data_IF_587404187365
#
_entry.id   IF_587404187365
#
_cell.length_a   1.000
_cell.length_b   1.000
_cell.length_c   1.000
_cell.angle_alpha   90.00
_cell.angle_beta   90.00
_cell.angle_gamma   90.00
#
_symmetry.space_group_name_H-M   'P 1'
#
loop_
_entity.id
_entity.type
_entity.pdbx_description
1 polymer ?
#
# COMPACT_ATOMS: atom_id res chain seq x y z
N UNK A 1 -18.81 -4.41 -16.25
CA UNK A 1 -18.14 -5.30 -15.31
C UNK A 1 -16.20 -4.92 -15.80
N UNK A 2 -15.72 -5.63 -14.75
CA UNK A 2 -14.55 -5.25 -14.73
C UNK A 2 -14.39 -6.34 -15.55
N UNK A 3 -13.39 -6.16 -16.61
CA UNK A 3 -12.63 -7.48 -17.38
C UNK A 3 -14.20 -7.91 -18.28
N UNK A 4 -14.75 -7.29 -18.27
CA UNK A 4 -16.43 -7.86 -19.38
C UNK A 4 -15.50 -7.75 -20.75
N UNK A 5 -14.51 -7.36 -21.27
CA UNK A 5 -14.23 -7.03 -22.83
C UNK A 5 -12.81 -7.82 -22.93
N UNK A 6 -12.21 -8.45 -22.13
CA UNK A 6 -11.31 -9.39 -22.07
C UNK A 6 -10.40 -9.86 -20.35
N UNK A 7 -9.09 -9.98 -20.67
CA UNK A 7 -8.20 -10.07 -19.25
C UNK A 7 -6.90 -9.45 -19.47
N UNK A 8 -6.43 -9.31 -18.19
CA UNK A 8 -4.91 -9.26 -17.81
C UNK A 8 -4.24 -9.94 -16.85
N UNK A 9 -3.10 -10.22 -17.24
CA UNK A 9 -2.42 -11.42 -16.36
C UNK A 9 -1.43 -10.45 -16.34
N UNK A 10 -0.81 -10.55 -14.93
CA UNK A 10 0.44 -9.97 -14.47
C UNK A 10 1.38 -11.29 -13.58
N UNK A 11 2.86 -11.12 -13.62
CA UNK A 11 3.37 -11.74 -12.75
C UNK A 11 4.70 -10.36 -12.59
N UNK A 12 5.05 -10.37 -11.25
CA UNK A 12 6.02 -9.58 -10.71
C UNK A 12 7.03 -10.62 -10.12
N UNK A 13 8.29 -10.04 -10.08
CA UNK A 13 9.74 -10.60 -9.49
C UNK A 13 9.69 -10.31 -8.10
N UNK A 14 8.90 -9.17 -7.35
CA UNK A 14 8.56 -8.82 -6.24
C UNK A 14 10.54 -7.80 -6.36
N UNK A 15 10.79 -8.06 -5.22
CA UNK A 15 12.09 -6.94 -4.77
C UNK A 15 13.19 -7.99 -5.39
N UNK A 16 13.04 -9.05 -6.39
CA UNK A 16 14.63 -9.29 -6.74
C UNK A 16 15.01 -9.29 -8.11
N UNK A 17 13.95 -8.86 -9.11
CA UNK A 17 14.78 -8.60 -10.50
C UNK A 17 13.61 -7.73 -11.42
N UNK A 18 13.41 -6.41 -11.01
CA UNK A 18 11.82 -5.64 -11.78
C UNK A 18 11.76 -5.97 -13.07
N UNK A 19 12.96 -6.52 -14.01
CA UNK A 19 13.05 -6.57 -15.87
C UNK A 19 12.10 -7.67 -15.94
N UNK A 20 11.92 -8.50 -15.03
CA UNK A 20 11.10 -9.66 -14.74
C UNK A 20 9.67 -9.69 -14.93
N UNK A 21 9.31 -8.38 -14.31
CA UNK A 21 8.01 -7.92 -14.71
C UNK A 21 7.23 -7.95 -15.74
N UNK A 22 6.06 -8.78 -15.66
CA UNK A 22 5.34 -9.05 -16.97
C UNK A 22 3.86 -9.18 -16.96
N UNK A 23 3.25 -8.22 -18.01
CA UNK A 23 1.54 -8.17 -18.27
C UNK A 23 1.34 -7.90 -19.47
N UNK A 24 0.20 -8.96 -19.67
CA UNK A 24 -0.05 -9.33 -20.49
C UNK A 24 -1.47 -8.81 -20.74
N UNK A 25 -2.52 -8.49 -21.58
CA UNK A 25 -3.67 -7.73 -22.34
C UNK A 25 -4.16 -8.68 -22.98
N UNK A 26 -5.14 -9.93 -22.88
CA UNK A 26 -6.12 -10.31 -24.08
C UNK A 26 -7.26 -9.80 -24.03
N UNK A 27 -7.39 -9.25 -25.33
CA UNK A 27 -9.18 -8.37 -25.69
C UNK A 27 -9.91 -9.92 -25.66
N UNK A 28 -11.23 -10.09 -25.51
CA UNK A 28 -12.16 -11.00 -25.64
C UNK A 28 -12.26 -11.29 -27.16
N UNK A 29 -12.19 -12.49 -27.33
CA UNK A 29 -12.01 -12.88 -28.84
C UNK A 29 -10.75 -12.65 -29.85
N UNK A 30 -9.41 -12.16 -28.73
CA UNK A 30 -8.43 -11.50 -29.72
C UNK A 30 -7.25 -12.14 -28.74
N UNK A 31 -6.32 -11.66 -29.81
CA UNK A 31 -4.71 -12.32 -29.19
C UNK A 31 -4.10 -12.01 -27.98
N UNK A 32 -3.43 -12.26 -27.19
CA UNK A 32 -2.88 -11.69 -26.18
C UNK A 32 -1.51 -10.69 -26.59
N UNK A 33 -1.27 -9.73 -26.11
CA UNK A 33 -0.19 -8.80 -26.31
C UNK A 33 0.70 -8.52 -24.83
N UNK A 34 2.13 -8.79 -24.85
CA UNK A 34 2.37 -8.02 -23.93
C UNK A 34 2.71 -6.55 -23.95
N UNK A 35 2.53 -5.51 -22.56
CA UNK A 35 2.33 -4.50 -22.41
C UNK A 35 3.82 -4.48 -22.21
N UNK A 36 4.10 -2.90 -22.70
CA UNK A 36 5.11 -2.63 -22.49
C UNK A 36 5.26 -1.28 -21.14
N UNK A 37 6.35 -1.71 -20.09
CA UNK A 37 6.14 -1.39 -18.96
C UNK A 37 7.52 -0.23 -18.55
N UNK A 38 7.14 1.16 -18.12
CA UNK A 38 8.03 2.04 -17.70
C UNK A 38 9.18 1.08 -16.66
N UNK A 39 10.32 1.12 -17.04
CA UNK A 39 11.48 0.52 -16.56
C UNK A 39 11.22 1.34 -14.97
N UNK A 40 11.73 0.44 -14.00
CA UNK A 40 11.78 0.78 -12.10
C UNK A 40 13.12 0.80 -11.93
N UNK A 41 13.67 1.53 -11.86
CA UNK A 41 15.33 1.25 -11.71
C UNK A 41 15.58 1.32 -10.26
N UNK A 42 14.66 1.44 -9.31
CA UNK A 42 14.56 1.45 -7.41
C UNK A 42 13.29 1.00 -7.43
N UNK A 43 13.04 -0.10 -6.61
CA UNK A 43 12.23 -0.59 -6.27
C UNK A 43 12.10 -1.09 -4.28
N UNK A 44 11.25 -1.19 -4.00
CA UNK A 44 11.50 -1.45 -2.25
C UNK A 44 12.00 -0.41 -1.81
N UNK A 45 12.76 -0.89 -0.49
CA UNK A 45 13.63 0.19 0.25
C UNK A 45 14.39 1.26 -0.64
N UNK A 46 14.90 0.95 -1.83
CA UNK A 46 15.39 2.06 -2.34
C UNK A 46 14.95 2.60 -3.05
N UNK A 47 13.16 2.18 -3.73
CA UNK A 47 12.44 3.47 -4.32
C UNK A 47 11.83 4.46 -2.95
N UNK A 48 11.53 3.65 -2.14
CA UNK A 48 10.94 4.28 -1.24
C UNK A 48 12.19 5.33 -0.31
N UNK A 49 13.31 5.80 -0.14
CA UNK A 49 14.13 6.40 -0.17
C UNK A 49 14.41 7.65 -1.38
N UNK A 50 14.52 6.82 -2.48
CA UNK A 50 14.36 7.70 -3.36
C UNK A 50 13.48 8.56 -3.73
N UNK A 51 11.76 8.38 -3.35
CA UNK A 51 10.94 9.01 -3.43
C UNK A 51 10.75 10.48 -2.24
N UNK A 52 11.25 9.92 -0.88
CA UNK A 52 11.40 10.61 0.49
C UNK A 52 12.52 11.71 -0.05
N UNK A 53 13.56 11.28 -0.66
CA UNK A 53 14.82 12.37 -1.12
C UNK A 53 14.37 13.51 -2.03
N UNK A 54 13.42 12.62 -3.17
CA UNK A 54 12.62 13.58 -3.84
C UNK A 54 11.57 14.56 -3.93
N UNK A 55 10.75 14.06 -2.86
CA UNK A 55 9.51 14.81 -2.07
C UNK A 55 10.38 16.29 -1.45
N UNK A 56 11.39 15.82 -0.88
CA UNK A 56 12.39 16.77 0.26
C UNK A 56 12.66 18.04 -0.52
N UNK A 57 13.30 17.73 -1.41
CA UNK A 57 14.02 18.66 -2.86
C UNK A 57 12.88 19.56 -3.32
N UNK A 58 11.75 18.77 -3.66
CA UNK A 58 10.78 19.68 -4.31
C UNK A 58 9.69 20.43 -3.52
N UNK A 59 9.95 20.20 -1.99
CA UNK A 59 9.14 20.64 -0.94
C UNK A 59 8.08 20.18 -1.36
N UNK A 60 7.41 18.95 -1.47
CA UNK A 60 5.78 18.59 -1.97
C UNK A 60 5.99 17.30 -0.70
N UNK A 61 4.59 17.03 -1.00
CA UNK A 61 4.13 15.66 -0.17
C UNK A 61 5.02 14.73 -0.44
N UNK A 62 5.54 13.22 0.21
CA UNK A 62 5.24 12.07 -0.55
C UNK A 62 3.94 11.38 -1.36
N UNK A 63 4.41 10.71 -2.04
CA UNK A 63 3.11 10.07 -2.74
C UNK A 63 2.51 9.19 -1.09
N UNK A 64 3.09 8.46 -0.59
CA UNK A 64 3.33 7.87 0.24
C UNK A 64 3.10 8.47 1.98
N UNK A 65 2.45 9.33 2.38
CA UNK A 65 2.59 9.82 3.71
C UNK A 65 2.12 9.50 4.89
N UNK A 66 3.18 9.22 6.03
CA UNK A 66 3.04 8.69 7.07
C UNK A 66 1.54 9.46 7.92
N UNK A 67 1.01 10.15 7.42
CA UNK A 67 -0.48 11.35 8.24
C UNK A 67 -1.45 9.85 7.80
N UNK A 68 -1.13 9.26 6.36
CA UNK A 68 -2.49 8.59 6.02
C UNK A 68 -2.73 7.27 7.10
N UNK A 69 -1.46 6.62 7.49
CA UNK A 69 -1.13 5.83 7.98
C UNK A 69 -1.59 5.65 9.83
N UNK A 70 -2.15 6.83 10.07
CA UNK A 70 -2.36 7.03 11.53
C UNK A 70 -4.00 6.73 11.74
N UNK A 71 -4.88 6.82 10.78
CA UNK A 71 -5.95 5.63 11.06
C UNK A 71 -6.17 4.33 11.22
N UNK A 72 -5.20 3.45 10.46
CA UNK A 72 -4.67 2.22 10.62
C UNK A 72 -4.11 1.81 11.84
N UNK A 73 -3.02 2.45 12.53
CA UNK A 73 -2.70 2.54 13.61
C UNK A 73 -4.01 2.73 14.64
N UNK A 74 -4.08 3.34 15.02
CA UNK A 74 -5.91 3.86 15.56
C UNK A 74 -6.61 2.58 15.18
N UNK A 75 -7.08 2.09 14.19
CA UNK A 75 -8.00 0.46 14.31
C UNK A 75 -7.04 -0.65 14.91
N UNK A 76 -5.78 -0.73 14.50
CA UNK A 76 -4.89 -1.93 15.35
C UNK A 76 -4.82 -1.78 16.98
N UNK A 77 -4.97 -0.43 17.34
CA UNK A 77 -4.88 -0.10 18.96
C UNK A 77 -6.13 -0.36 19.06
N UNK A 78 -7.63 -0.24 18.59
CA UNK A 78 -8.94 -0.72 19.05
C UNK A 78 -9.17 -2.09 19.17
N UNK A 79 -8.18 -3.12 17.67
CA UNK A 79 -8.32 -4.13 17.45
C UNK A 79 -7.81 -4.89 18.87
N UNK A 80 -6.53 -4.61 19.63
CA UNK A 80 -5.84 -4.94 20.49
C UNK A 80 -6.57 -4.79 21.64
N UNK A 81 -7.47 -3.87 21.99
CA UNK A 81 -8.34 -3.34 22.70
C UNK A 81 -9.13 -4.10 22.78
N UNK A 82 -9.98 -4.48 21.70
CA UNK A 82 -11.22 -5.11 21.67
C UNK A 82 -10.79 -6.66 22.12
N UNK A 83 -9.88 -6.85 21.16
CA UNK A 83 -9.64 -8.53 21.89
C UNK A 83 -9.05 -8.87 23.66
N UNK A 84 -8.55 -7.93 23.97
CA UNK A 84 -8.40 -8.01 25.29
C UNK A 84 -9.85 -7.61 26.31
N UNK A 85 -10.34 -7.02 25.94
CA UNK A 85 -12.16 -6.75 26.78
C UNK A 85 -12.60 -7.86 25.89
N UNK A 86 -12.83 -8.74 25.28
CA UNK A 86 -13.91 -9.55 24.17
C UNK A 86 -15.31 -8.77 23.93
N UNK A 87 -15.32 -7.47 23.50
CA UNK A 87 -16.40 -6.91 23.23
C UNK A 87 -15.92 -5.86 22.32
N UNK A 88 -16.97 -5.41 21.05
CA UNK A 88 -16.77 -3.80 19.98
C UNK A 88 -16.01 -2.94 20.96
N UNK A 89 -15.28 -2.41 20.19
CA UNK A 89 -14.52 -0.80 20.63
C UNK A 89 -14.53 0.16 19.85
N UNK A 90 -14.73 1.23 20.00
CA UNK A 90 -14.69 2.41 19.30
C UNK A 90 -13.65 2.95 19.00
N UNK A 91 -12.94 3.10 17.29
CA UNK A 91 -11.69 3.44 16.96
C UNK A 91 -11.94 4.91 17.53
N UNK A 92 -10.96 5.21 18.19
CA UNK A 92 -10.48 6.73 18.50
C UNK A 92 -10.13 7.58 17.23
N UNK A 93 -10.28 9.05 17.67
CA UNK A 93 -9.83 10.01 16.53
C UNK A 93 -7.90 9.93 17.25
N UNK A 94 -7.50 10.15 15.13
CA UNK A 94 -6.51 10.51 15.68
C UNK A 94 -6.28 12.23 16.55
N UNK A 95 -5.06 12.00 17.35
CA UNK A 95 -5.53 13.40 18.37
C UNK A 95 -5.49 12.77 19.99
N UNK A 96 -6.68 12.12 19.94
CA UNK A 96 -7.35 11.63 21.27
C UNK A 96 -6.19 10.87 22.22
N UNK A 97 -6.16 11.40 23.18
CA UNK A 97 -5.20 10.87 24.18
C UNK A 97 -5.56 9.23 24.38
N UNK A 98 -4.45 8.47 24.12
CA UNK A 98 -4.85 6.97 25.05
C UNK A 98 -4.63 6.82 26.39
N UNK A 99 -6.29 6.58 27.56
CA UNK A 99 -5.98 6.63 28.80
C UNK A 99 -5.06 5.51 29.22
N UNK A 100 -4.08 5.87 29.63
CA UNK A 100 -3.01 4.70 30.11
C UNK A 100 -3.79 4.13 31.69
N UNK A 101 -3.77 2.65 31.08
CA UNK A 101 -4.79 1.72 32.03
C UNK A 101 -3.43 1.42 32.87
N UNK A 102 -3.55 1.80 34.26
CA UNK A 102 -2.70 1.68 34.69
C UNK A 102 -3.11 0.53 35.50
N UNK A 103 -2.87 -1.18 35.32
CA UNK A 103 -3.12 -1.86 35.79
C UNK A 103 -2.67 -1.98 37.72
N UNK A 104 -3.42 -2.01 38.64
CA UNK A 104 -2.85 -2.18 40.12
C UNK A 104 -3.27 -3.89 40.28
#
# INVERSE_FOLDING_TARGET
MEFENGEVTWTSAADSDSTQDNVVVRPRGGEPRTVALTPMPRTGGFGTLTEFAAAIRAGREPETSGRHNLGTVALMEAAVESASRREPVTIRRTGETTGVINAI
#
